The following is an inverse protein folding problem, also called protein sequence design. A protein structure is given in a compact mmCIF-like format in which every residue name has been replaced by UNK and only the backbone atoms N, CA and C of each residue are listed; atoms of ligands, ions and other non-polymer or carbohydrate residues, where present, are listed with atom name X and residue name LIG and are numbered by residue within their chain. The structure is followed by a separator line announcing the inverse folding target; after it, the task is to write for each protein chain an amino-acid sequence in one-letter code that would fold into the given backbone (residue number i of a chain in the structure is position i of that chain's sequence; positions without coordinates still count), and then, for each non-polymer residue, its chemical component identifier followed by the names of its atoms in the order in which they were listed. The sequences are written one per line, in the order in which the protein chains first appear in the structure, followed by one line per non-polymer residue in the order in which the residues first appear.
data_IF_151853495275
#
_entry.id   IF_151853495275
#
_cell.length_a   1.000
_cell.length_b   1.000
_cell.length_c   1.000
_cell.angle_alpha   90.00
_cell.angle_beta   90.00
_cell.angle_gamma   90.00
#
_symmetry.space_group_name_H-M   'P 1'
#
loop_
_entity.id
_entity.type
_entity.pdbx_description
1 polymer ?
#
# COMPACT_ATOMS: atom_id res chain seq x y z
N UNK A 1 2.74 -9.13 -5.06
CA UNK A 1 1.15 -7.80 -4.97
C UNK A 1 2.22 -6.93 -5.11
N UNK A 2 2.16 -6.23 -6.59
CA UNK A 2 2.42 -4.71 -6.94
C UNK A 2 1.58 -3.87 -7.48
N UNK A 3 2.31 -2.86 -7.62
CA UNK A 3 1.23 -1.89 -7.95
C UNK A 3 0.03 -2.13 -8.36
N UNK A 4 -0.86 -2.35 -7.15
CA UNK A 4 -2.32 -2.45 -7.48
C UNK A 4 -2.99 -1.40 -7.04
N UNK A 5 -4.26 -0.88 -7.21
CA UNK A 5 -4.97 -0.38 -7.01
C UNK A 5 -6.30 -0.95 -5.99
N UNK A 6 -6.61 -1.05 -4.74
CA UNK A 6 -7.76 -2.03 -4.19
C UNK A 6 -8.57 -0.75 -3.81
N UNK A 7 -9.84 -0.57 -4.36
CA UNK A 7 -10.92 0.55 -3.64
C UNK A 7 -12.16 -0.30 -3.02
N UNK A 8 -12.27 -0.33 -2.35
CA UNK A 8 -13.37 -1.36 -1.31
C UNK A 8 -13.90 -0.42 -0.31
N UNK A 9 -15.07 -1.15 0.23
CA UNK A 9 -15.64 -0.85 1.68
C UNK A 9 -15.60 -1.84 2.69
N UNK A 10 -15.12 -2.94 2.34
CA UNK A 10 -14.79 -4.28 3.04
C UNK A 10 -13.61 -3.93 3.72
N UNK A 11 -12.99 -4.51 4.83
CA UNK A 11 -12.51 -5.18 5.79
C UNK A 11 -10.60 -5.18 5.16
N UNK A 12 -10.59 -6.32 4.16
CA UNK A 12 -10.18 -7.12 3.61
C UNK A 12 -9.52 -6.28 2.15
N UNK A 13 -8.66 -5.49 2.26
CA UNK A 13 -8.09 -4.51 0.46
C UNK A 13 -7.36 -5.51 0.49
N UNK A 14 -6.08 -6.18 1.07
CA UNK A 14 -5.16 -6.61 0.65
C UNK A 14 -4.77 -7.58 1.96
N UNK A 15 -4.88 -8.89 1.83
CA UNK A 15 -4.51 -10.04 2.95
C UNK A 15 -4.35 -11.14 3.02
N UNK A 16 -2.91 -11.77 3.58
CA UNK A 16 -1.87 -12.55 3.11
C UNK A 16 -2.35 -13.66 4.47
N UNK A 17 -2.84 -14.90 4.52
CA UNK A 17 -2.98 -15.98 5.86
C UNK A 17 -1.63 -17.01 5.82
N UNK A 18 -1.09 -17.29 6.51
CA UNK A 18 0.01 -18.21 6.52
C UNK A 18 1.12 -17.95 5.13
N UNK A 19 1.37 -16.65 5.02
CA UNK A 19 2.00 -17.20 3.68
C UNK A 19 3.26 -17.19 3.99
N UNK A 20 3.85 -17.49 3.18
CA UNK A 20 5.47 -17.43 2.66
C UNK A 20 6.32 -17.12 1.63
N UNK A 21 7.17 -16.44 1.93
CA UNK A 21 7.93 -15.51 0.78
C UNK A 21 7.40 -14.59 0.06
N UNK A 22 6.16 -14.13 0.76
CA UNK A 22 5.78 -13.50 -0.15
C UNK A 22 5.82 -11.88 0.04
N UNK A 23 5.45 -10.64 -0.97
CA UNK A 23 5.86 -9.45 -0.79
C UNK A 23 4.47 -8.59 -1.47
N UNK A 24 4.30 -7.57 -0.90
CA UNK A 24 3.06 -6.58 -0.68
C UNK A 24 3.38 -5.60 -1.01
N UNK A 25 3.66 -4.96 -2.24
CA UNK A 25 5.28 -3.65 -2.55
C UNK A 25 3.98 -2.41 -3.54
N UNK A 26 4.25 -1.24 -2.77
CA UNK A 26 3.62 -0.63 -4.06
C UNK A 26 2.04 -0.24 -4.25
N UNK A 27 1.54 -0.83 -3.41
CA UNK A 27 -0.15 -1.16 -3.70
C UNK A 27 -0.80 0.66 -2.99
N UNK A 28 -1.67 1.02 -3.70
CA UNK A 28 -2.52 1.58 -2.94
C UNK A 28 -3.89 1.30 -2.77
N UNK A 29 -4.30 0.65 -1.37
CA UNK A 29 -5.23 0.51 -0.73
C UNK A 29 -6.13 1.78 -0.10
N UNK A 30 -7.63 1.80 -0.44
CA UNK A 30 -8.65 3.39 -0.13
C UNK A 30 -9.78 2.65 0.20
N UNK A 31 -10.16 3.44 0.74
CA UNK A 31 -11.62 3.24 1.82
C UNK A 31 -12.65 3.65 0.86
N UNK A 32 -13.58 2.88 0.10
CA UNK A 32 -14.45 3.60 -0.58
C UNK A 32 -15.75 4.35 -0.34
N UNK A 33 -15.70 3.75 0.79
CA UNK A 33 -16.91 4.93 1.69
C UNK A 33 -16.02 4.96 3.01
N UNK A 34 -15.62 6.41 3.37
CA UNK A 34 -15.04 6.44 4.34
C UNK A 34 -16.33 7.14 5.45
N UNK A 35 -17.58 7.01 4.97
CA UNK A 35 -18.57 7.33 6.52
C UNK A 35 -18.56 6.17 7.16
N UNK A 36 -18.83 4.73 6.61
CA UNK A 36 -18.77 3.76 7.47
C UNK A 36 -17.47 3.51 8.50
N UNK A 37 -17.29 2.42 9.36
CA UNK A 37 -16.68 1.57 10.56
C UNK A 37 -15.80 0.55 9.40
N UNK A 38 -16.13 0.57 8.38
CA UNK A 38 -15.17 -0.66 7.50
C UNK A 38 -13.95 0.02 6.71
N UNK A 39 -12.66 0.04 7.52
CA UNK A 39 -11.57 0.12 6.71
C UNK A 39 -10.63 -1.04 5.91
N UNK A 40 -10.69 -0.57 4.76
CA UNK A 40 -9.75 -1.73 4.36
C UNK A 40 -8.34 -1.76 4.88
N UNK A 41 -7.47 -2.75 4.70
CA UNK A 41 -6.51 -2.92 5.58
C UNK A 41 -5.35 -3.52 4.68
N UNK A 42 -4.66 -3.66 4.62
CA UNK A 42 -3.07 -4.37 4.34
C UNK A 42 -2.72 -5.20 5.80
N UNK A 43 -2.79 -6.33 5.43
CA UNK A 43 -2.74 -7.49 6.67
C UNK A 43 -1.99 -9.20 5.80
N UNK A 44 -0.49 -9.16 7.02
CA UNK A 44 -0.35 -10.39 6.70
C UNK A 44 -0.66 -11.01 7.98
N UNK A 45 -1.12 -12.09 8.46
CA UNK A 45 -1.17 -12.96 9.62
C UNK A 45 -1.07 -13.90 9.41
N UNK A 46 -1.06 -15.26 10.91
CA UNK A 46 -1.36 -16.50 10.72
C UNK A 46 -2.54 -17.07 10.05
N UNK A 47 -2.16 -18.19 8.94
CA UNK A 47 -3.67 -18.75 8.66
C UNK A 47 -4.44 -19.36 10.07
N UNK A 48 -5.89 -19.36 9.79
CA UNK A 48 -6.65 -19.66 10.71
C UNK A 48 -6.08 -20.97 11.27
N UNK A 49 -5.86 -21.85 11.46
CA UNK A 49 -4.78 -23.03 12.02
C UNK A 49 -3.71 -22.94 12.58
N UNK A 50 -3.60 -21.37 12.96
CA UNK A 50 -2.33 -20.99 13.39
C UNK A 50 -0.95 -21.11 12.90
N UNK A 51 -0.88 -21.75 11.41
CA UNK A 51 0.48 -21.69 11.03
C UNK A 51 0.44 -19.97 10.48
N UNK A 52 1.84 -19.88 11.31
CA UNK A 52 2.56 -18.35 10.62
C UNK A 52 3.01 -18.06 9.28
N UNK A 53 2.36 -16.94 8.89
CA UNK A 53 2.96 -16.27 7.83
C UNK A 53 4.69 -15.82 8.23
N UNK A 54 5.22 -16.21 7.41
CA UNK A 54 7.10 -15.82 7.21
C UNK A 54 7.71 -15.67 6.28
N UNK A 55 8.70 -14.88 6.39
CA UNK A 55 9.62 -14.29 4.29
C UNK A 55 8.97 -13.50 4.14
N UNK A 56 7.80 -12.50 4.71
CA UNK A 56 7.42 -11.27 4.16
C UNK A 56 7.15 -9.74 4.18
N UNK A 57 7.45 -9.72 3.09
CA UNK A 57 7.42 -7.73 3.03
C UNK A 57 6.90 -6.92 2.65
N UNK A 58 6.38 -5.98 3.44
CA UNK A 58 5.11 -5.10 3.04
C UNK A 58 5.88 -3.85 3.29
N UNK A 59 5.85 -3.11 2.11
CA UNK A 59 6.67 -1.98 1.80
C UNK A 59 6.04 -1.46 0.97
N UNK A 60 6.57 0.45 0.95
CA UNK A 60 6.22 1.44 0.06
C UNK A 60 4.20 1.07 -0.30
N UNK A 61 3.48 1.04 0.82
CA UNK A 61 1.92 0.78 -0.31
C UNK A 61 1.31 1.63 0.90
N UNK A 62 0.46 2.59 0.19
CA UNK A 62 -0.55 3.40 0.45
C UNK A 62 -1.36 2.95 0.87
N UNK A 63 -2.05 2.80 2.24
CA UNK A 63 -3.07 2.42 3.11
C UNK A 63 -4.39 3.16 3.75
N UNK A 64 -5.65 2.72 3.53
CA UNK A 64 -6.06 3.35 4.86
C UNK A 64 -5.98 2.62 6.21
N UNK A 65 -5.50 1.48 6.17
CA UNK A 65 -5.05 1.06 7.41
C UNK A 65 -3.80 -0.24 7.24
N UNK A 66 -2.72 0.06 8.10
CA UNK A 66 -2.13 -1.28 7.76
C UNK A 66 -2.45 -1.87 9.06
N UNK A 67 -2.49 -3.16 9.29
CA UNK A 67 -2.85 -4.26 9.84
C UNK A 67 -1.57 -5.08 10.45
N UNK A 68 -0.34 -5.16 9.91
CA UNK A 68 0.57 -5.89 9.84
C UNK A 68 1.77 -5.07 11.00
N UNK A 69 2.33 -6.22 11.77
CA UNK A 69 3.58 -5.70 12.53
C UNK A 69 4.51 -6.59 12.26
N UNK A 70 5.48 -5.85 12.23
CA UNK A 70 6.71 -6.60 11.44
C UNK A 70 7.36 -7.29 12.94
N UNK A 71 7.96 -8.35 12.47
CA UNK A 71 8.52 -10.02 13.45
C UNK A 71 9.52 -9.99 12.32
N UNK A 72 10.90 -10.08 13.87
CA UNK A 72 12.10 -10.38 13.29
C UNK A 72 12.19 -12.28 13.40
N UNK A 73 11.52 -12.69 14.05
CA UNK A 73 11.12 -14.06 14.78
C UNK A 73 10.69 -14.91 12.76
N UNK A 74 10.00 -14.18 12.61
CA UNK A 74 9.18 -14.58 11.55
C UNK A 74 9.62 -14.28 10.07
N UNK A 75 10.50 -13.58 10.31
CA UNK A 75 10.97 -12.62 9.21
C UNK A 75 9.98 -11.49 8.28
N UNK A 76 9.54 -10.99 8.97
CA UNK A 76 8.37 -9.97 8.62
C UNK A 76 8.61 -8.91 8.25
N UNK A 77 8.97 -7.98 7.57
CA UNK A 77 8.88 -7.07 7.53
C UNK A 77 8.51 -6.06 6.85
N UNK A 78 7.93 -4.62 7.52
CA UNK A 78 7.42 -3.86 7.36
C UNK A 78 7.65 -2.22 7.45
N UNK A 79 7.79 -2.02 6.51
CA UNK A 79 8.86 -0.04 6.52
C UNK A 79 7.89 0.23 5.23
N UNK A 80 8.50 1.79 5.31
CA UNK A 80 8.04 2.54 4.47
C UNK A 80 7.04 2.75 3.53
N UNK A 81 5.72 2.21 4.53
CA UNK A 81 4.26 2.48 4.28
C UNK A 81 3.81 3.55 4.77
N UNK A 82 2.99 4.21 4.13
CA UNK A 82 1.90 5.60 4.28
C UNK A 82 0.40 4.81 4.68
N UNK A 83 -0.06 5.82 6.17
CA UNK A 83 -1.30 5.80 5.97
C UNK A 83 -2.19 6.49 5.64
N UNK A 84 -3.41 6.35 5.32
CA UNK A 84 -3.59 8.03 4.56
C UNK A 84 -5.06 8.13 5.84
N UNK A 85 -4.86 9.58 5.31
CA UNK A 85 -6.42 10.44 6.62
C UNK A 85 -7.36 10.23 5.81
N UNK A 86 -8.09 10.44 6.96
CA UNK A 86 -9.61 9.96 6.83
C UNK A 86 -10.28 11.98 7.05
N UNK A 87 -10.45 12.18 6.09
CA UNK A 87 -10.55 11.69 4.57
C UNK A 87 -8.96 11.93 4.08
N UNK A 88 -8.99 11.97 2.57
CA UNK A 88 -7.44 11.41 2.16
C UNK A 88 -7.20 12.85 0.70
N UNK A 89 -7.51 13.92 1.83
CA UNK A 89 -7.10 15.02 1.29
C UNK A 89 -5.88 15.37 0.91
N UNK A 90 -5.36 15.84 -0.57
CA UNK A 90 -4.25 16.37 -1.21
C UNK A 90 -3.09 14.99 -1.36
N UNK A 91 -3.99 13.61 -1.21
CA UNK A 91 -3.12 12.57 -1.69
C UNK A 91 -3.91 12.52 -3.37
N UNK A 92 -4.28 12.63 -3.64
CA UNK A 92 -5.29 11.67 -5.16
C UNK A 92 -5.74 13.12 -6.18
N UNK A 93 -5.71 13.15 -7.48
CA UNK A 93 -6.31 13.95 -8.29
C UNK A 93 -7.62 14.29 -8.09
N UNK A 94 -8.47 12.94 -8.22
CA UNK A 94 -10.24 13.35 -8.07
C UNK A 94 -10.88 11.94 -7.57
N UNK A 95 -10.87 11.23 -6.33
CA UNK A 95 -10.90 9.93 -6.07
C UNK A 95 -12.73 10.32 -6.17
N UNK A 96 -13.46 10.91 -6.16
CA UNK A 96 -14.24 11.22 -6.44
C UNK A 96 -15.14 10.99 -7.82
N UNK A 97 -13.90 10.65 -8.43
CA UNK A 97 -13.73 10.27 -10.23
C UNK A 97 -13.21 9.16 -10.58
N UNK A 98 -13.20 8.64 -9.69
CA UNK A 98 -11.88 7.14 -9.50
C UNK A 98 -10.83 7.11 -9.72
N UNK A 99 -10.29 8.60 -9.72
CA UNK A 99 -8.61 9.43 -10.13
C UNK A 99 -8.20 9.15 -9.04
N UNK A 100 -7.41 8.04 -8.61
CA UNK A 100 -6.48 7.80 -7.31
C UNK A 100 -4.66 7.90 -7.77
N UNK A 101 -4.90 8.84 -9.25
CA UNK A 101 -2.95 9.09 -9.28
C UNK A 101 -3.18 9.97 -8.18
N UNK A 102 -1.61 10.32 -8.43
CA UNK A 102 -0.88 11.24 -7.41
C UNK A 102 -1.62 12.82 -7.34
N UNK A 103 -1.74 13.56 -6.56
CA UNK A 103 -1.99 15.07 -6.39
C UNK A 103 -0.67 15.73 -6.53
N UNK A 104 -0.49 16.75 -7.21
CA UNK A 104 0.69 17.37 -7.07
C UNK A 104 0.98 17.65 -5.13
N UNK A 105 1.70 17.83 -5.23
CA UNK A 105 2.05 18.40 -3.15
C UNK A 105 1.76 16.85 -2.46
N UNK A 106 1.43 15.89 -3.12
CA UNK A 106 1.15 14.71 -2.05
C UNK A 106 2.36 14.27 -0.66
N UNK A 107 1.76 14.04 -0.18
CA UNK A 107 2.72 14.12 0.67
C UNK A 107 3.30 12.50 0.67
N UNK A 108 2.64 11.61 -0.13
CA UNK A 108 3.04 10.10 -0.68
C UNK A 108 4.29 10.27 -1.60
N UNK A 109 4.76 11.60 -2.27
CA UNK A 109 5.40 11.71 -3.09
C UNK A 109 7.12 11.71 -2.62
N UNK A 110 8.18 11.20 -2.82
CA UNK A 110 8.90 10.67 -2.89
C UNK A 110 9.55 10.45 -1.63
N UNK A 111 8.35 9.55 -0.79
CA UNK A 111 8.37 8.85 0.59
C UNK A 111 9.07 7.29 0.26
N UNK A 112 8.96 7.22 -0.69
CA UNK A 112 9.48 5.15 -0.52
C UNK A 112 10.61 4.87 -0.74
N UNK A 113 10.72 3.47 -0.27
CA UNK A 113 12.62 3.14 -0.58
C UNK A 113 12.00 2.23 -1.84
N UNK A 114 13.86 2.47 -1.88
CA UNK A 114 13.98 1.91 -3.67
C UNK A 114 14.19 0.62 -3.65
N UNK A 115 14.32 0.16 -2.46
CA UNK A 115 14.30 -1.90 -1.79
C UNK A 115 13.41 -2.50 -2.42
N UNK A 116 13.60 -3.61 -3.53
CA UNK A 116 12.80 -4.42 -4.05
C UNK A 116 11.25 -3.38 -4.60
N UNK A 117 11.14 -2.25 -4.99
CA UNK A 117 10.46 -1.66 -5.67
C UNK A 117 10.49 -1.90 -7.06
N UNK A 118 9.23 -1.84 -7.71
CA UNK A 118 8.82 -2.49 -9.28
C UNK A 118 9.69 -1.18 -10.16
N UNK A 119 10.05 -1.88 -11.27
CA UNK A 119 10.83 -0.44 -11.88
C UNK A 119 9.52 0.41 -12.59
N UNK A 120 8.59 -0.49 -12.87
CA UNK A 120 7.37 0.66 -13.42
C UNK A 120 5.76 0.81 -12.29
N UNK A 121 5.11 1.96 -12.76
CA UNK A 121 4.15 1.75 -11.69
C UNK A 121 3.07 1.40 -12.32
N UNK A 122 1.95 1.43 -11.78
CA UNK A 122 0.94 1.15 -12.55
C UNK A 122 0.38 2.17 -13.54
N UNK A 123 0.76 3.08 -13.83
CA UNK A 123 0.85 3.42 -15.37
C UNK A 123 1.32 3.38 -16.21
N UNK A 124 2.48 2.57 -16.13
CA UNK A 124 3.71 2.31 -16.83
C UNK A 124 4.84 3.35 -16.57
N UNK A 125 4.74 4.30 -15.85
CA UNK A 125 5.45 5.16 -15.68
C UNK A 125 6.78 4.80 -15.08
N UNK A 126 8.18 5.18 -15.23
CA UNK A 126 9.31 4.79 -14.67
C UNK A 126 9.34 4.74 -13.06
N UNK A 127 10.12 4.10 -12.24
CA UNK A 127 10.18 4.19 -10.81
C UNK A 127 11.85 4.36 -10.55
N UNK A 128 12.20 5.72 -9.79
CA UNK A 128 11.69 6.74 -9.32
C UNK A 128 11.60 8.02 -10.52
N UNK A 129 10.16 8.75 -10.90
CA UNK A 129 10.02 10.06 -11.33
C UNK A 129 11.22 11.11 -10.68
N UNK A 130 10.73 11.16 -9.47
CA UNK A 130 11.56 12.43 -8.67
C UNK A 130 12.51 11.84 -8.18
N UNK A 131 12.68 12.23 -6.42
CA UNK A 131 13.83 12.22 -5.68
C UNK A 131 14.24 10.35 -5.52
N UNK A 132 13.34 10.13 -4.86
CA UNK A 132 12.53 8.84 -4.47
C UNK A 132 11.23 8.27 -5.23
N UNK A 133 11.21 6.75 -4.58
CA UNK A 133 9.94 6.21 -5.22
C UNK A 133 8.80 6.30 -4.55
N UNK A 134 7.64 6.86 -5.10
CA UNK A 134 6.16 7.58 -4.47
C UNK A 134 5.63 6.36 -3.74
N UNK A 135 5.20 6.70 -3.01
CA UNK A 135 4.51 5.42 -2.04
C UNK A 135 3.03 5.42 -2.50
N UNK A 136 2.68 4.01 -2.76
CA UNK A 136 1.83 3.68 -3.22
C UNK A 136 1.53 3.03 -4.67
N UNK A 137 0.57 2.66 -5.62
CA UNK A 137 0.91 2.41 -6.99
C UNK A 137 1.02 2.88 -7.99
N UNK A 138 1.22 4.51 -7.91
CA UNK A 138 1.23 5.38 -8.70
C UNK A 138 2.70 6.16 -8.58
N UNK A 139 3.35 6.67 -9.34
CA UNK A 139 4.41 7.74 -9.42
C UNK A 139 3.73 9.03 -9.61
N UNK A 140 4.17 10.65 -9.00
CA UNK A 140 3.94 11.72 -9.70
C UNK A 140 4.49 12.11 -10.92
N UNK A 141 3.89 12.31 -11.98
CA UNK A 141 4.66 12.84 -13.03
C UNK A 141 3.84 14.80 -12.89
N UNK A 142 5.06 15.87 -13.09
CA UNK A 142 4.81 17.10 -13.21
C UNK A 142 3.60 17.18 -14.28
#
# INVERSE_FOLDING_TARGET
MENNLVVTNHWHGISLYGARHSRIVNNTVVDLDPTDAQTPWILVTAHKNGTASTDCVVRNNLTTRLNTTASTADRIVVDSNLVLPKPPTGYFVAPAAFDYRRAPGSPAIDQGSSAIAPALDADEAPRPTGAAVDVGAYEYAP
#
